data_IF_338224000507
#
_entry.id   IF_338224000507
#
_cell.length_a   1.000
_cell.length_b   1.000
_cell.length_c   1.000
_cell.angle_alpha   90.00
_cell.angle_beta   90.00
_cell.angle_gamma   90.00
#
_symmetry.space_group_name_H-M   'P 1'
#
loop_
_entity.id
_entity.type
_entity.pdbx_description
1 polymer ?
#
# COMPACT_ATOMS: atom_id res chain seq x y z
N UNK A 1 -21.69 -31.89 18.37
CA UNK A 1 -21.40 -32.34 16.99
C UNK A 1 -20.13 -31.90 17.25
N UNK A 2 -19.24 -32.87 16.34
CA UNK A 2 -18.12 -32.44 15.97
C UNK A 2 -17.51 -31.39 16.02
N UNK A 3 -16.02 -30.63 16.34
CA UNK A 3 -15.99 -29.10 16.09
C UNK A 3 -14.99 -29.59 14.99
N UNK A 4 -15.09 -29.25 13.54
CA UNK A 4 -13.71 -29.37 12.73
C UNK A 4 -12.82 -29.07 13.61
N UNK A 5 -12.08 -29.46 13.98
CA UNK A 5 -10.53 -29.01 14.11
C UNK A 5 -9.68 -29.00 13.31
N UNK A 6 -9.97 -27.90 12.20
CA UNK A 6 -8.77 -27.30 11.11
C UNK A 6 -7.45 -27.03 11.75
N UNK A 7 -6.71 -28.27 11.85
CA UNK A 7 -5.08 -28.33 11.76
C UNK A 7 -4.91 -27.63 11.51
N UNK A 8 -4.42 -26.62 12.20
CA UNK A 8 -3.67 -25.59 10.67
C UNK A 8 -2.05 -25.80 11.19
N UNK A 9 -1.45 -26.62 10.56
CA UNK A 9 -0.40 -27.02 10.48
C UNK A 9 0.67 -25.92 10.42
N UNK A 10 0.75 -25.36 11.49
CA UNK A 10 1.67 -24.06 11.32
C UNK A 10 3.43 -24.83 11.07
N UNK A 11 3.99 -24.00 9.48
CA UNK A 11 5.75 -24.44 9.21
C UNK A 11 6.14 -23.21 9.36
N UNK A 12 7.45 -23.68 9.49
CA UNK A 12 8.26 -22.31 10.04
C UNK A 12 7.98 -21.06 9.14
N UNK A 13 7.76 -21.47 7.91
CA UNK A 13 7.67 -20.34 6.84
C UNK A 13 6.65 -19.55 6.90
N UNK A 14 5.34 -19.70 7.61
CA UNK A 14 4.04 -19.74 8.31
C UNK A 14 4.70 -18.24 9.47
N UNK A 15 5.56 -18.82 10.29
CA UNK A 15 5.78 -18.00 11.40
C UNK A 15 6.54 -17.04 10.93
N UNK A 16 7.46 -17.11 10.32
CA UNK A 16 8.58 -16.26 9.54
C UNK A 16 8.06 -15.22 8.79
N UNK A 17 6.56 -15.69 7.63
CA UNK A 17 5.90 -14.94 7.25
C UNK A 17 5.27 -13.30 8.02
N UNK A 18 4.79 -14.58 9.36
CA UNK A 18 3.78 -13.93 9.67
C UNK A 18 4.48 -12.69 10.56
N UNK A 19 5.64 -13.09 11.40
CA UNK A 19 6.40 -12.38 12.05
C UNK A 19 6.87 -11.04 10.83
N UNK A 20 7.31 -11.06 9.94
CA UNK A 20 7.49 -9.94 8.65
C UNK A 20 6.33 -9.25 8.93
N UNK A 21 5.00 -9.60 8.20
CA UNK A 21 3.59 -9.16 8.16
C UNK A 21 3.51 -8.32 9.62
N UNK A 22 4.03 -8.85 10.56
CA UNK A 22 3.58 -8.07 12.17
C UNK A 22 4.61 -7.10 12.35
N UNK A 23 5.66 -7.04 11.54
CA UNK A 23 6.78 -5.84 11.85
C UNK A 23 6.20 -4.89 10.53
N UNK A 24 5.66 -5.33 9.74
CA UNK A 24 5.23 -4.39 8.70
C UNK A 24 3.58 -3.43 9.00
N UNK A 25 3.09 -4.33 9.66
CA UNK A 25 1.77 -3.22 10.24
C UNK A 25 1.92 -2.53 11.64
N UNK A 26 2.92 -2.96 12.24
CA UNK A 26 3.70 -1.84 13.20
C UNK A 26 4.12 -0.51 12.68
N UNK A 27 4.97 -0.88 11.34
CA UNK A 27 5.86 0.53 10.65
C UNK A 27 4.38 1.13 9.84
N UNK A 28 3.39 0.37 9.41
CA UNK A 28 2.26 1.12 8.94
C UNK A 28 1.35 1.75 9.83
N UNK A 29 1.57 1.59 10.94
CA UNK A 29 0.60 2.04 12.14
C UNK A 29 1.42 3.33 11.94
N UNK A 30 2.88 3.37 12.89
CA UNK A 30 3.19 4.73 12.94
C UNK A 30 3.35 5.62 11.54
N UNK A 31 3.06 5.23 10.57
CA UNK A 31 2.76 5.90 9.33
C UNK A 31 1.47 6.72 9.20
N UNK A 32 0.56 5.63 9.54
CA UNK A 32 -0.55 6.10 9.49
C UNK A 32 -0.85 7.31 10.61
N UNK A 33 -0.25 6.94 11.93
CA UNK A 33 -0.43 8.04 13.06
C UNK A 33 0.36 9.47 12.50
N UNK A 34 1.53 9.54 12.30
CA UNK A 34 2.06 10.59 11.30
C UNK A 34 1.26 10.97 9.87
N UNK A 35 0.46 11.11 9.40
CA UNK A 35 0.12 10.80 8.17
C UNK A 35 0.78 10.80 7.02
N UNK A 36 2.32 10.11 7.07
CA UNK A 36 3.11 9.81 6.15
C UNK A 36 2.54 9.00 5.17
N UNK A 37 2.14 9.70 4.26
CA UNK A 37 1.45 8.80 2.74
C UNK A 37 2.39 8.17 2.41
N UNK A 38 4.09 8.80 2.18
CA UNK A 38 5.00 8.44 1.30
C UNK A 38 5.66 6.97 2.57
N UNK A 39 5.82 7.17 3.47
CA UNK A 39 6.24 5.83 4.26
C UNK A 39 5.37 5.10 4.38
N UNK A 40 3.87 5.14 4.06
CA UNK A 40 3.02 4.44 4.35
C UNK A 40 2.41 3.62 3.16
N UNK A 41 3.03 4.05 1.62
CA UNK A 41 2.94 3.29 0.29
C UNK A 41 4.40 2.61 0.01
N UNK A 42 5.44 3.07 1.05
CA UNK A 42 6.10 2.36 0.82
C UNK A 42 6.34 0.57 1.72
N UNK A 43 5.42 0.65 2.77
CA UNK A 43 5.40 -0.50 3.23
C UNK A 43 3.94 -1.07 2.77
N UNK A 44 3.25 -0.38 1.85
CA UNK A 44 2.04 -1.11 1.09
C UNK A 44 3.12 -2.14 -0.04
N UNK A 45 3.89 -1.38 -0.34
CA UNK A 45 4.64 -2.26 -1.59
C UNK A 45 4.93 -3.71 -0.91
N UNK A 46 5.82 -3.33 0.14
CA UNK A 46 6.32 -4.63 1.25
C UNK A 46 5.41 -5.55 1.18
N UNK A 47 4.20 -5.48 1.89
CA UNK A 47 3.37 -6.12 2.54
C UNK A 47 2.76 -6.63 1.07
N UNK A 48 2.70 -5.74 -0.30
CA UNK A 48 2.40 -6.97 -1.30
C UNK A 48 3.29 -8.30 -1.93
N UNK A 49 4.56 -7.59 -1.72
CA UNK A 49 5.90 -8.36 -2.03
C UNK A 49 5.93 -9.79 -1.42
N UNK A 50 5.74 -9.48 0.05
CA UNK A 50 5.18 -10.77 1.23
C UNK A 50 4.02 -11.33 0.56
N UNK A 51 3.07 -10.78 0.86
CA UNK A 51 2.06 -11.79 0.37
C UNK A 51 2.15 -12.51 -0.82
N UNK A 52 2.90 -11.34 -2.45
CA UNK A 52 2.51 -12.11 -3.05
C UNK A 52 3.74 -13.13 -3.31
N UNK A 53 4.81 -13.18 -2.50
CA UNK A 53 5.79 -14.31 -2.50
C UNK A 53 5.33 -15.66 -1.50
N UNK A 54 4.52 -15.25 -0.24
CA UNK A 54 3.86 -16.45 0.43
C UNK A 54 3.15 -17.03 -0.27
N UNK A 55 1.94 -16.07 -1.28
CA UNK A 55 0.83 -16.98 -2.00
C UNK A 55 1.16 -17.07 -3.20
N UNK A 56 1.85 -16.76 -3.74
CA UNK A 56 2.04 -17.24 -5.27
C UNK A 56 1.12 -16.64 -6.25
N UNK A 57 0.19 -15.26 -6.12
CA UNK A 57 -0.53 -15.00 -6.37
C UNK A 57 -0.40 -13.55 -6.94
N UNK A 58 -0.16 -12.56 -8.06
CA UNK A 58 -0.03 -11.31 -8.30
C UNK A 58 -1.05 -10.67 -8.30
N UNK A 59 -0.99 -9.39 -7.61
CA UNK A 59 -1.86 -8.18 -7.18
C UNK A 59 -1.95 -7.16 -8.39
N UNK A 60 -2.84 -6.60 -8.67
CA UNK A 60 -3.01 -5.86 -10.17
C UNK A 60 -3.89 -4.59 -9.01
N UNK A 61 -2.47 -3.17 -8.75
CA UNK A 61 -3.05 -2.38 -7.54
C UNK A 61 -4.43 -1.48 -8.39
N UNK A 62 -4.36 -1.42 -9.68
CA UNK A 62 -4.99 -0.33 -10.19
C UNK A 62 -6.73 -1.71 -10.13
N UNK A 63 -6.61 -2.59 -10.50
CA UNK A 63 -8.06 -3.62 -10.17
C UNK A 63 -8.75 -3.53 -8.38
N UNK A 64 -7.44 -3.40 -8.04
CA UNK A 64 -7.75 -3.13 -6.19
C UNK A 64 -8.21 -1.74 -5.98
N UNK A 65 -7.46 -0.94 -6.38
CA UNK A 65 -8.44 0.27 -6.06
C UNK A 65 -9.28 0.89 -6.62
N UNK A 66 -10.03 0.17 -7.79
CA UNK A 66 -11.67 0.40 -7.87
C UNK A 66 -12.20 -0.52 -6.92
N UNK A 67 -11.66 -1.86 -6.68
CA UNK A 67 -12.49 -2.16 -5.18
C UNK A 67 -13.12 -1.49 -4.02
N UNK A 68 -11.59 -0.70 -3.97
CA UNK A 68 -11.59 0.24 -2.84
C UNK A 68 -12.28 1.17 -3.26
N UNK A 69 -12.60 2.14 -3.99
CA UNK A 69 -13.24 3.34 -4.52
C UNK A 69 -15.03 3.26 -4.53
N UNK A 70 -15.10 1.73 -5.15
CA UNK A 70 -16.43 1.40 -4.41
C UNK A 70 -16.96 1.33 -3.43
N UNK A 71 -16.17 0.94 -2.84
CA UNK A 71 -16.49 0.57 -1.01
C UNK A 71 -16.72 1.86 -0.02
N UNK A 72 -15.58 2.57 -0.42
CA UNK A 72 -15.38 4.22 -0.40
C UNK A 72 -16.81 4.97 -0.56
N UNK A 73 -17.33 4.91 -1.82
CA UNK A 73 -18.36 5.37 -2.10
C UNK A 73 -20.17 5.06 -1.83
N UNK A 74 -20.08 3.84 -1.06
CA UNK A 74 -20.77 3.14 -0.59
C UNK A 74 -21.39 3.82 1.01
N UNK A 75 -19.56 4.58 1.71
CA UNK A 75 -19.78 5.09 2.57
C UNK A 75 -19.88 6.72 2.90
N UNK A 76 -20.29 6.68 1.35
CA UNK A 76 -20.56 8.64 0.80
C UNK A 76 -19.51 9.26 0.54
N UNK A 77 -18.11 8.59 0.69
CA UNK A 77 -17.39 9.30 0.53
C UNK A 77 -17.11 9.38 -1.49
N UNK A 78 -16.67 10.66 -1.86
CA UNK A 78 -16.67 10.51 -3.56
C UNK A 78 -15.38 11.68 -3.66
N UNK A 79 -14.72 10.52 -4.82
CA UNK A 79 -13.43 10.94 -5.05
C UNK A 79 -14.23 12.02 -6.29
N UNK A 80 -12.63 13.28 -6.46
CA UNK A 80 -12.81 14.08 -7.99
C UNK A 80 -12.31 13.40 -8.94
N UNK A 81 -12.70 14.23 -10.25
CA UNK A 81 -11.95 14.05 -11.21
C UNK A 81 -10.62 13.70 -10.88
N UNK A 82 -10.48 12.30 -11.55
CA UNK A 82 -8.63 12.04 -11.48
C UNK A 82 -8.00 11.41 -10.39
N UNK A 83 -8.18 11.82 -9.03
CA UNK A 83 -7.88 11.55 -8.11
C UNK A 83 -6.98 10.28 -7.73
N UNK A 84 -8.12 9.00 -7.96
CA UNK A 84 -7.82 8.14 -7.75
C UNK A 84 -6.91 7.57 -9.11
N UNK A 85 -7.15 7.86 -10.46
CA UNK A 85 -5.41 7.85 -11.19
C UNK A 85 -4.50 7.95 -10.78
N UNK A 86 -4.51 9.56 -9.85
CA UNK A 86 -3.15 10.38 -9.55
C UNK A 86 -2.62 9.63 -8.64
N UNK A 87 -3.81 8.69 -7.35
CA UNK A 87 -3.04 7.77 -6.29
C UNK A 87 -2.32 6.40 -7.14
N UNK A 88 -3.28 6.31 -8.05
CA UNK A 88 -2.65 5.12 -8.71
C UNK A 88 -1.18 5.09 -9.40
N UNK A 89 -0.95 6.62 -10.14
CA UNK A 89 0.40 7.27 -10.62
C UNK A 89 1.59 7.05 -9.57
N UNK A 90 0.88 7.80 -8.26
CA UNK A 90 1.71 7.90 -7.41
C UNK A 90 2.08 6.39 -6.76
N UNK A 91 1.31 5.02 -6.47
CA UNK A 91 1.84 4.09 -6.19
C UNK A 91 2.53 3.65 -7.36
N UNK A 92 2.42 3.31 -8.96
CA UNK A 92 3.40 3.07 -9.68
C UNK A 92 4.75 3.54 -9.86
N UNK A 93 5.00 5.19 -9.64
CA UNK A 93 5.88 5.65 -9.66
C UNK A 93 6.85 5.30 -7.89
N UNK A 94 6.08 4.62 -7.07
CA UNK A 94 7.49 4.15 -5.90
C UNK A 94 7.35 2.65 -6.24
N UNK A 95 6.48 2.26 -7.10
CA UNK A 95 6.81 0.80 -7.50
C UNK A 95 8.28 0.58 -7.97
N UNK A 96 8.11 1.59 -9.26
CA UNK A 96 9.16 1.49 -10.00
C UNK A 96 10.83 2.12 -9.52
N UNK A 97 10.24 3.28 -8.36
CA UNK A 97 11.62 3.47 -7.59
C UNK A 97 11.99 2.23 -6.57
N UNK A 98 11.10 1.36 -5.80
CA UNK A 98 11.58 0.15 -5.04
C UNK A 98 12.19 -0.62 -5.95
N UNK A 99 11.45 -1.11 -7.39
CA UNK A 99 12.29 -1.98 -7.79
C UNK A 99 13.31 -1.85 -8.25
N UNK A 100 13.54 -0.51 -8.85
CA UNK A 100 15.24 0.33 -9.05
C UNK A 100 15.54 -0.03 -8.32
N UNK A 101 15.84 0.34 -7.04
CA UNK A 101 16.69 0.46 -5.96
C UNK A 101 17.13 -0.97 -5.12
N UNK A 102 15.90 -2.34 -5.82
CA UNK A 102 16.51 -3.42 -5.44
C UNK A 102 16.73 -4.19 -6.71
N UNK A 103 16.94 -3.72 -7.56
CA UNK A 103 17.93 -4.11 -8.61
C UNK A 103 19.67 -3.14 -8.59
N UNK A 104 19.83 -1.91 -8.05
CA UNK A 104 20.92 -1.84 -7.55
C UNK A 104 21.38 -2.09 -6.82
N UNK A 105 20.92 -2.44 -5.46
CA UNK A 105 21.40 -3.35 -4.41
C UNK A 105 21.82 -4.47 -4.92
N UNK A 106 20.76 -5.53 -5.81
CA UNK A 106 21.96 -6.82 -6.19
C UNK A 106 22.70 -6.62 -7.21
N UNK A 107 22.38 -5.55 -8.07
CA UNK A 107 23.97 -5.07 -9.15
C UNK A 107 25.52 -4.70 -8.12
N UNK A 108 24.97 -3.38 -6.92
CA UNK A 108 26.41 -3.98 -5.82
C UNK A 108 26.83 -4.76 -5.71
N UNK A 109 25.88 -6.10 -5.15
CA UNK A 109 26.32 -6.94 -4.50
C UNK A 109 27.38 -7.81 -5.23
N UNK A 110 26.47 -7.84 -6.70
CA UNK A 110 27.16 -9.17 -7.25
C UNK A 110 28.36 -8.07 -8.14
N UNK A 111 28.64 -6.79 -8.59
CA UNK A 111 29.84 -6.20 -8.75
C UNK A 111 30.64 -6.06 -8.00
N UNK A 112 30.17 -6.18 -6.10
CA UNK A 112 31.23 -6.11 -5.41
C UNK A 112 31.25 -4.64 -5.03
N UNK A 113 30.60 -3.56 -5.40
CA UNK A 113 30.59 -2.24 -5.07
C UNK A 113 29.50 -1.87 -3.99
N UNK A 114 30.01 -0.88 -2.68
CA UNK A 114 29.41 -0.48 -1.60
C UNK A 114 27.75 0.21 -2.44
N UNK A 115 26.97 -0.10 -1.65
CA UNK A 115 26.31 0.99 -1.90
C UNK A 115 25.77 2.15 -1.36
N UNK A 116 25.57 3.03 -2.34
CA UNK A 116 25.73 4.68 -2.73
C UNK A 116 24.35 4.88 -2.75
N UNK A 117 23.85 5.50 -1.91
CA UNK A 117 22.22 6.51 -1.62
C UNK A 117 22.53 7.18 -3.16
N UNK A 118 23.05 8.07 -3.16
CA UNK A 118 23.15 9.55 -4.23
C UNK A 118 23.22 9.01 -5.64
N UNK A 119 24.42 7.64 -5.59
CA UNK A 119 24.62 6.93 -6.97
C UNK A 119 22.80 6.39 -7.38
N UNK A 120 22.65 5.45 -6.56
CA UNK A 120 21.21 5.04 -6.98
C UNK A 120 19.80 6.09 -7.33
N UNK A 121 20.41 7.29 -6.59
CA UNK A 121 19.29 8.23 -6.98
C UNK A 121 19.57 8.98 -8.61
N UNK A 122 20.62 9.01 -8.54
CA UNK A 122 21.53 9.62 -9.76
C UNK A 122 20.92 8.32 -11.18
N UNK A 123 21.11 7.35 -10.80
CA UNK A 123 21.01 6.77 -11.68
C UNK A 123 19.75 6.23 -12.05
N UNK A 124 18.77 6.32 -10.98
CA UNK A 124 17.11 6.28 -11.07
C UNK A 124 16.80 7.74 -11.93
N UNK A 125 17.25 8.76 -11.51
CA UNK A 125 16.88 10.06 -12.47
C UNK A 125 17.57 10.10 -14.07
N UNK A 126 18.69 9.40 -14.15
CA UNK A 126 19.41 9.24 -15.57
C UNK A 126 18.32 8.32 -16.56
N UNK A 127 17.38 7.40 -15.78
CA UNK A 127 16.53 6.07 -16.29
C UNK A 127 15.34 6.96 -16.40
N UNK A 128 14.69 7.68 -15.72
CA UNK A 128 13.36 7.97 -15.43
C UNK A 128 12.84 9.50 -15.77
N UNK A 129 14.13 10.51 -15.55
CA UNK A 129 14.29 11.73 -15.67
C UNK A 129 13.01 12.73 -16.88
N UNK A 130 12.70 11.75 -17.61
CA UNK A 130 11.94 11.95 -18.94
C UNK A 130 10.38 11.85 -18.56
N UNK A 131 9.76 10.90 -17.30
CA UNK A 131 8.40 10.80 -16.92
C UNK A 131 7.44 12.37 -17.17
N UNK A 132 6.70 12.10 -17.86
CA UNK A 132 5.79 13.07 -17.79
C UNK A 132 5.59 13.82 -16.31
N UNK A 133 5.58 14.89 -16.56
CA UNK A 133 4.93 16.26 -15.39
C UNK A 133 3.82 15.59 -14.38
N UNK A 134 4.02 15.25 -13.47
CA UNK A 134 3.14 14.85 -12.58
C UNK A 134 1.61 15.43 -12.52
N UNK A 135 0.06 15.11 -13.10
CA UNK A 135 -1.04 15.84 -12.92
C UNK A 135 -0.63 16.50 -11.07
N UNK A 136 -0.53 17.83 -10.75
CA UNK A 136 -0.29 18.49 -9.65
C UNK A 136 -1.97 18.38 -9.25
N UNK A 137 -2.69 17.43 -8.73
CA UNK A 137 -3.77 16.71 -8.18
C UNK A 137 -3.85 17.52 -6.44
N UNK A 138 -4.12 18.41 -6.19
CA UNK A 138 -4.35 18.27 -4.77
C UNK A 138 -5.03 17.08 -3.90
N UNK A 139 -4.44 16.13 -3.22
CA UNK A 139 -5.11 15.25 -3.41
C UNK A 139 -5.01 14.93 -1.52
N UNK A 140 -6.12 15.18 -0.92
CA UNK A 140 -6.48 15.02 0.50
C UNK A 140 -5.64 14.29 1.25
N UNK A 141 -4.69 13.87 2.18
CA UNK A 141 -3.30 13.35 2.55
C UNK A 141 -3.82 11.98 3.13
N UNK A 142 -5.58 12.35 3.77
CA UNK A 142 -6.20 11.36 4.46
C UNK A 142 -7.03 10.71 3.72
N UNK A 143 -6.93 10.65 2.29
CA UNK A 143 -7.72 10.06 1.48
C UNK A 143 -6.95 9.17 0.65
N UNK A 144 -5.05 9.45 0.19
CA UNK A 144 -4.12 8.77 -0.08
C UNK A 144 -3.92 7.64 1.44
N UNK A 145 -3.92 7.97 2.32
CA UNK A 145 -3.05 7.13 3.98
C UNK A 145 -4.44 6.14 3.86
N UNK A 146 -5.90 6.34 4.20
CA UNK A 146 -6.82 5.53 3.66
C UNK A 146 -6.77 4.44 2.92
N UNK A 147 -6.58 4.86 1.60
CA UNK A 147 -6.66 4.59 0.58
C UNK A 147 -5.20 3.18 0.40
N UNK A 148 -4.01 3.24 0.75
CA UNK A 148 -3.21 2.72 1.01
C UNK A 148 -3.26 1.53 2.19
N UNK A 149 -3.74 2.25 3.16
CA UNK A 149 -4.60 1.14 4.17
C UNK A 149 -5.35 0.11 3.98
N UNK A 150 -5.88 0.37 3.38
CA UNK A 150 -7.21 -0.12 2.46
C UNK A 150 -6.61 -1.36 1.76
N UNK A 151 -6.07 -0.85 1.00
CA UNK A 151 -5.15 -1.87 0.15
C UNK A 151 -4.06 -2.55 1.00
N UNK A 152 -3.37 -2.52 1.78
CA UNK A 152 -2.85 -3.26 2.54
C UNK A 152 -3.62 -4.31 3.21
N UNK A 153 -5.01 -3.87 3.54
CA UNK A 153 -5.62 -4.97 4.29
C UNK A 153 -6.64 -5.79 3.50
N UNK A 154 -6.18 -5.60 1.94
CA UNK A 154 -7.10 -5.92 0.99
C UNK A 154 -5.91 -6.96 0.42
N UNK A 155 -4.64 -7.19 0.61
CA UNK A 155 -3.45 -7.82 0.16
C UNK A 155 -3.63 -9.24 1.44
N UNK A 156 -3.74 -8.76 2.48
CA UNK A 156 -3.56 -9.84 4.00
C UNK A 156 -5.03 -10.50 3.71
N UNK A 157 -5.88 -10.13 3.20
CA UNK A 157 -7.14 -11.17 2.91
C UNK A 157 -6.49 -12.29 2.17
N UNK A 158 -6.19 -12.35 1.42
CA UNK A 158 -5.29 -13.17 0.25
C UNK A 158 -4.37 -14.15 1.27
N UNK A 159 -3.68 -14.18 1.99
CA UNK A 159 -3.26 -14.98 3.35
C UNK A 159 -4.01 -16.46 3.90
N UNK A 160 -3.89 -17.24 2.94
CA UNK A 160 -4.77 -18.49 4.23
C UNK A 160 -4.30 -18.59 5.49
N UNK A 161 -3.81 -17.77 6.09
CA UNK A 161 -3.28 -17.59 7.65
C UNK A 161 -4.65 -17.19 8.68
N UNK A 162 -4.98 -18.04 9.66
CA UNK A 162 -5.93 -17.28 10.10
C UNK A 162 -5.83 -15.87 11.16
N UNK A 163 -4.78 -15.74 11.18
CA UNK A 163 -4.51 -14.23 11.56
C UNK A 163 -4.97 -13.51 10.99
N UNK A 164 -4.31 -13.24 9.62
CA UNK A 164 -4.19 -12.10 8.72
C UNK A 164 -5.56 -12.41 8.22
N UNK A 165 -6.64 -13.50 8.11
CA UNK A 165 -8.15 -13.28 7.77
C UNK A 165 -8.92 -12.48 8.73
N UNK A 166 -8.27 -12.60 10.02
CA UNK A 166 -8.63 -11.68 11.31
C UNK A 166 -8.33 -9.94 11.25
N UNK A 167 -7.57 -10.11 10.80
CA UNK A 167 -7.02 -8.50 10.61
C UNK A 167 -7.46 -7.79 9.70
N UNK A 168 -7.14 -8.37 7.84
CA UNK A 168 -7.59 -8.06 7.41
C UNK A 168 -8.96 -7.30 7.13
N UNK A 169 -10.00 -7.47 7.45
CA UNK A 169 -11.35 -6.71 7.36
C UNK A 169 -11.07 -6.13 8.10
N UNK A 170 -10.70 -5.58 9.51
CA UNK A 170 -10.56 -4.65 10.51
C UNK A 170 -9.63 -3.34 9.29
N UNK A 171 -8.78 -3.98 9.05
CA UNK A 171 -7.61 -2.84 8.16
C UNK A 171 -8.19 -1.82 7.21
N UNK A 172 -8.72 -2.99 6.14
CA UNK A 172 -9.65 -2.47 5.25
C UNK A 172 -11.01 -1.71 5.46
N UNK A 173 -12.00 -1.87 6.64
CA UNK A 173 -12.92 -0.91 7.17
C UNK A 173 -12.22 0.27 7.36
N UNK A 174 -11.20 -0.29 8.49
CA UNK A 174 -10.22 1.69 8.61
C UNK A 174 -9.61 2.27 7.60
N UNK A 175 -8.82 1.71 6.73
CA UNK A 175 -8.62 2.36 5.90
C UNK A 175 -9.70 2.92 4.95
N UNK A 176 -10.97 2.23 4.68
CA UNK A 176 -11.91 2.60 4.29
C UNK A 176 -12.53 4.14 4.75
N UNK A 177 -13.20 4.15 5.96
CA UNK A 177 -13.25 5.41 6.79
C UNK A 177 -13.12 6.25 6.77
N UNK A 178 -11.49 6.27 6.91
CA UNK A 178 -9.72 7.50 6.59
C UNK A 178 -9.96 8.13 5.66
N UNK A 179 -10.43 7.42 4.52
CA UNK A 179 -10.42 7.63 3.12
C UNK A 179 -11.85 8.68 2.51
N UNK A 180 -13.29 7.73 2.98
CA UNK A 180 -14.11 8.22 3.13
C UNK A 180 -14.67 9.62 3.86
N UNK A 181 -13.75 9.90 5.04
CA UNK A 181 -13.79 11.39 5.83
C UNK A 181 -13.08 11.95 5.04
N UNK A 182 -11.69 11.40 4.58
CA UNK A 182 -10.75 13.07 3.89
C UNK A 182 -12.03 13.30 2.16
N UNK A 183 -12.48 12.79 2.40
CA UNK A 183 -13.70 13.20 1.19
C UNK A 183 -14.56 13.80 1.58
N UNK A 184 -15.43 13.44 2.65
CA UNK A 184 -16.44 14.45 3.26
C UNK A 184 -15.77 15.80 3.63
N UNK A 185 -14.86 15.52 4.57
CA UNK A 185 -14.11 17.25 4.76
C UNK A 185 -14.04 17.99 4.26
N UNK A 186 -13.61 17.38 3.27
CA UNK A 186 -13.20 18.45 1.89
C UNK A 186 -14.23 18.87 1.29
N UNK A 187 -15.34 18.30 1.03
CA UNK A 187 -17.03 18.56 0.66
C UNK A 187 -17.39 19.60 1.54
N UNK A 188 -17.29 19.47 2.69
CA UNK A 188 -17.64 20.56 3.99
C UNK A 188 -17.44 22.36 3.36
N UNK A 189 -15.34 21.73 3.30
CA UNK A 189 -14.77 22.87 3.30
C UNK A 189 -15.15 23.43 1.49
N UNK A 190 -15.85 22.83 0.66
CA UNK A 190 -15.91 23.68 -1.11
C UNK A 190 -17.18 24.21 -0.63
N UNK A 191 -18.43 23.32 0.42
CA UNK A 191 -19.84 24.17 0.41
C UNK A 191 -19.18 25.59 1.64
N UNK A 192 -18.06 25.71 2.47
CA UNK A 192 -17.89 26.85 3.16
C UNK A 192 -17.71 28.12 3.03
N UNK A 193 -17.06 28.03 1.04
CA UNK A 193 -16.30 28.97 0.35
C UNK A 193 -17.58 29.61 -0.13
N UNK A 194 -18.27 31.28 0.31
CA UNK A 194 -19.49 31.73 -0.60
C UNK A 194 -18.99 31.92 -1.91
#
# INVERSE_FOLDING_TARGET
>A
MPSPAYSFDVNLNDINFIIRIEKLIEKMNRYKDRLDSDGLIGVLLDIKHEVEGYTGKKFDIEKELKGIEKEINKQGGKFKKGELKAIGEKFKKKEKKHHHKAQFIADCINYGIEYDVELEHLTFMARHGQDKQDIELDIPIRLTVGVTIALCGVFLFFVPIPLCQAWAPRVITAGVGIAADGCMNRMEEVKKKP
#
